data_IF_583023122994
#
_entry.id   IF_583023122994
#
_cell.length_a   1.000
_cell.length_b   1.000
_cell.length_c   1.000
_cell.angle_alpha   90.00
_cell.angle_beta   90.00
_cell.angle_gamma   90.00
#
_symmetry.space_group_name_H-M   'P 1'
#
loop_
_entity.id
_entity.type
_entity.pdbx_description
1 polymer ?
#
# COMPACT_ATOMS: atom_id res chain seq x y z
N UNK A 1 -2.59 4.53 0.74
CA UNK A 1 -3.01 5.93 0.51
C UNK A 1 -4.28 6.28 1.77
N UNK A 2 -5.07 4.98 2.00
CA UNK A 2 -6.14 4.38 2.79
C UNK A 2 -5.14 4.91 4.09
N UNK A 3 -4.13 3.76 4.06
CA UNK A 3 -3.20 3.84 5.38
C UNK A 3 -2.96 5.43 6.20
N UNK A 4 -2.81 6.22 5.47
CA UNK A 4 -2.38 7.51 5.71
C UNK A 4 -3.69 8.34 6.17
N UNK A 5 -4.64 8.03 5.82
CA UNK A 5 -5.99 8.70 6.15
C UNK A 5 -6.57 7.85 7.04
N UNK A 6 -6.56 6.86 7.76
CA UNK A 6 -6.43 6.37 9.60
C UNK A 6 -5.69 7.25 10.33
N UNK A 7 -4.71 7.64 10.00
CA UNK A 7 -3.15 8.01 10.74
C UNK A 7 -3.68 9.00 11.30
N UNK A 8 -4.78 10.37 10.18
CA UNK A 8 -4.78 11.26 10.42
C UNK A 8 -5.88 11.80 11.05
N UNK A 9 -6.98 10.92 11.23
CA UNK A 9 -8.11 10.55 12.11
C UNK A 9 -7.57 10.22 13.56
N UNK A 10 -6.72 9.79 13.65
CA UNK A 10 -6.51 9.32 15.41
C UNK A 10 -5.95 10.21 15.51
N UNK A 11 -4.78 11.13 14.90
CA UNK A 11 -3.85 12.22 15.58
C UNK A 11 -4.66 13.46 15.14
N UNK A 12 -5.83 13.84 14.56
CA UNK A 12 -7.18 15.17 15.02
C UNK A 12 -8.04 14.75 15.81
N UNK A 13 -8.24 13.26 16.72
CA UNK A 13 -9.25 13.02 17.70
C UNK A 13 -8.47 13.43 18.97
N UNK A 14 -7.05 12.61 19.19
CA UNK A 14 -6.39 13.40 20.33
C UNK A 14 -5.59 14.79 20.52
N UNK A 15 -5.46 15.90 19.33
CA UNK A 15 -5.82 16.91 19.34
C UNK A 15 -6.79 17.45 19.87
N UNK A 16 -7.65 17.19 19.26
CA UNK A 16 -9.36 17.65 19.58
C UNK A 16 -9.47 17.32 21.34
N UNK A 17 -9.35 16.17 21.69
CA UNK A 17 -9.28 15.91 22.66
C UNK A 17 -8.63 16.88 24.23
N UNK A 18 -7.06 16.72 23.42
CA UNK A 18 -6.45 17.65 24.40
C UNK A 18 -6.69 19.53 24.26
N UNK A 19 -7.21 19.72 23.44
CA UNK A 19 -7.36 21.12 22.91
C UNK A 19 -9.35 21.17 24.12
N UNK A 20 -10.00 19.77 23.97
CA UNK A 20 -11.29 20.49 25.29
C UNK A 20 -10.60 20.03 26.27
N UNK A 21 -9.67 19.08 26.87
CA UNK A 21 -8.96 19.42 27.97
C UNK A 21 -8.62 20.74 28.76
N UNK A 22 -8.13 21.55 27.25
CA UNK A 22 -7.58 22.89 28.86
C UNK A 22 -8.64 24.02 28.26
N UNK A 23 -9.60 24.28 27.66
CA UNK A 23 -10.22 25.21 27.44
C UNK A 23 -12.01 24.66 28.32
N UNK A 24 -12.41 23.64 28.35
CA UNK A 24 -13.38 23.28 28.25
C UNK A 24 -14.17 22.87 29.41
N UNK A 25 -13.24 22.12 30.75
CA UNK A 25 -13.60 21.48 31.72
C UNK A 25 -14.61 22.52 33.00
N UNK A 26 -13.85 23.50 32.48
CA UNK A 26 -14.80 24.62 34.04
C UNK A 26 -16.12 24.97 33.59
N UNK A 27 -16.58 24.77 32.13
CA UNK A 27 -17.99 25.61 31.36
C UNK A 27 -18.85 24.06 31.96
N UNK A 28 -18.38 22.88 31.10
CA UNK A 28 -19.15 21.54 31.40
C UNK A 28 -19.03 21.16 32.64
N UNK A 29 -18.59 21.22 33.91
CA UNK A 29 -18.84 20.96 34.97
C UNK A 29 -19.95 21.71 35.80
N UNK A 30 -19.83 22.57 35.52
CA UNK A 30 -21.03 23.64 36.46
C UNK A 30 -22.18 23.17 35.62
N UNK A 31 -22.57 23.17 34.40
CA UNK A 31 -23.72 22.63 33.57
C UNK A 31 -24.05 21.02 33.83
N UNK A 32 -23.20 19.99 34.02
CA UNK A 32 -23.63 18.74 35.12
C UNK A 32 -23.79 18.66 36.23
N UNK A 33 -23.20 19.71 36.96
CA UNK A 33 -23.94 19.54 38.62
C UNK A 33 -25.10 20.22 38.76
N UNK A 34 -25.62 21.43 37.84
CA UNK A 34 -26.87 21.65 38.01
C UNK A 34 -27.96 20.38 37.52
N UNK A 35 -27.45 19.76 36.78
CA UNK A 35 -28.61 19.02 36.28
C UNK A 35 -28.40 17.73 37.12
N UNK A 36 -27.27 17.26 37.89
CA UNK A 36 -26.92 16.51 38.87
C UNK A 36 -28.23 17.47 40.01
N UNK A 37 -28.70 18.48 40.81
CA UNK A 37 -29.19 18.59 41.57
C UNK A 37 -30.47 18.91 40.87
N UNK A 38 -30.62 19.10 39.83
CA UNK A 38 -32.22 19.13 39.31
C UNK A 38 -33.20 17.66 39.54
N UNK A 39 -31.91 16.49 39.41
CA UNK A 39 -32.80 15.16 39.35
C UNK A 39 -32.86 14.88 40.68
N UNK A 40 -32.64 15.91 41.98
CA UNK A 40 -32.95 15.30 43.06
C UNK A 40 -34.13 15.69 43.68
N UNK A 41 -34.22 16.73 42.95
CA UNK A 41 -35.87 17.92 43.75
C UNK A 41 -37.13 17.13 43.37
N UNK A 42 -36.92 16.05 42.53
CA UNK A 42 -38.27 15.07 42.41
C UNK A 42 -38.47 14.04 43.47
N UNK A 43 -38.12 14.17 44.78
CA UNK A 43 -38.15 13.29 45.57
C UNK A 43 -38.67 14.06 47.54
N UNK A 44 -39.38 14.07 47.50
CA UNK A 44 -39.91 14.70 49.33
C UNK A 44 -39.39 13.49 50.23
N UNK A 45 -38.33 13.10 50.53
CA UNK A 45 -37.38 12.14 51.67
C UNK A 45 -37.89 12.52 52.82
N UNK A 46 -38.38 12.20 54.04
CA UNK A 46 -38.36 12.62 55.19
C UNK A 46 -36.90 11.75 56.18
N UNK A 47 -36.21 12.30 56.35
CA UNK A 47 -35.08 11.48 57.13
C UNK A 47 -33.70 11.89 56.75
N UNK A 48 -32.38 10.83 57.53
CA UNK A 48 -30.97 11.15 57.27
C UNK A 48 -31.11 10.50 55.45
N UNK A 49 -30.44 11.71 55.32
CA UNK A 49 -30.13 11.48 53.42
C UNK A 49 -28.46 11.59 53.25
N UNK A 50 -28.30 11.22 52.24
CA UNK A 50 -27.03 11.96 51.10
C UNK A 50 -27.47 12.73 49.93
N UNK A 51 -26.96 13.77 50.10
CA UNK A 51 -26.93 14.78 48.94
C UNK A 51 -26.61 14.39 47.84
N UNK A 52 -26.76 14.70 46.93
CA UNK A 52 -26.44 14.76 45.64
C UNK A 52 -25.35 15.13 45.00
N UNK A 53 -24.53 14.01 44.72
CA UNK A 53 -23.04 14.28 44.58
C UNK A 53 -22.64 13.82 42.89
N UNK A 54 -21.30 14.54 42.83
CA UNK A 54 -20.74 13.96 41.80
C UNK A 54 -19.74 13.37 41.97
N UNK A 55 -19.26 12.31 41.97
CA UNK A 55 -18.18 11.54 41.60
C UNK A 55 -16.54 12.10 40.73
N UNK A 56 -15.72 11.68 41.05
CA UNK A 56 -14.34 11.60 40.11
C UNK A 56 -14.01 11.65 38.84
N UNK A 57 -15.47 11.12 38.50
CA UNK A 57 -15.37 10.36 37.19
C UNK A 57 -16.77 10.69 36.34
N UNK A 58 -17.48 11.49 36.76
CA UNK A 58 -18.82 12.50 36.27
C UNK A 58 -20.28 11.71 36.96
N UNK A 59 -20.14 10.67 36.85
CA UNK A 59 -21.19 10.24 37.31
C UNK A 59 -22.19 10.89 38.56
N UNK A 60 -23.54 11.29 38.41
CA UNK A 60 -24.03 12.07 39.19
C UNK A 60 -24.76 10.78 39.96
N UNK A 61 -24.60 11.26 41.50
CA UNK A 61 -25.37 9.98 42.25
C UNK A 61 -26.84 11.19 42.54
N UNK A 62 -27.53 10.54 42.80
CA UNK A 62 -28.78 11.62 43.40
C UNK A 62 -29.36 11.78 44.80
N UNK A 63 -29.95 12.45 45.21
CA UNK A 63 -30.45 12.56 46.49
C UNK A 63 -30.96 11.31 47.22
N UNK A 64 -30.53 10.05 48.06
CA UNK A 64 -30.82 9.09 48.51
C UNK A 64 -31.03 9.07 50.03
N UNK A 65 -31.24 8.52 50.37
CA UNK A 65 -31.89 7.77 51.64
C UNK A 65 -30.93 7.32 52.52
N UNK A 66 -30.34 7.34 53.66
CA UNK A 66 -29.54 6.61 54.30
C UNK A 66 -29.46 4.96 54.20
N UNK A 67 -28.44 4.49 54.42
CA UNK A 67 -28.44 3.00 54.42
C UNK A 67 -28.95 2.64 53.34
N UNK A 68 -29.29 3.30 51.67
CA UNK A 68 -29.85 2.85 50.72
C UNK A 68 -28.47 2.50 49.56
N UNK A 69 -28.38 1.20 48.85
CA UNK A 69 -27.58 1.15 47.96
C UNK A 69 -27.72 1.50 46.67
N UNK A 70 -27.45 3.24 46.09
CA UNK A 70 -27.58 3.36 44.60
C UNK A 70 -27.29 2.67 43.64
N UNK A 71 -27.81 2.81 42.34
CA UNK A 71 -27.08 2.32 40.96
C UNK A 71 -27.37 2.95 40.20
N UNK A 72 -26.58 3.41 39.26
CA UNK A 72 -25.98 3.83 38.26
C UNK A 72 -25.97 2.99 37.10
N UNK A 73 -26.13 3.59 35.75
CA UNK A 73 -25.39 3.18 34.71
C UNK A 73 -23.92 3.20 34.38
N UNK A 74 -23.09 2.60 34.02
CA UNK A 74 -21.78 3.05 33.87
C UNK A 74 -21.62 4.25 32.62
N UNK A 75 -20.51 5.19 33.27
CA UNK A 75 -20.09 6.35 32.17
C UNK A 75 -19.80 5.80 30.82
N UNK A 76 -20.52 6.50 29.85
CA UNK A 76 -20.42 6.23 28.29
C UNK A 76 -19.20 6.44 27.98
N UNK A 77 -18.18 7.33 28.43
CA UNK A 77 -16.83 7.75 28.07
C UNK A 77 -16.19 8.25 29.91
N UNK A 78 -14.65 7.51 29.85
CA UNK A 78 -14.06 7.62 30.90
C UNK A 78 -12.19 7.56 30.83
N UNK A 79 -11.47 8.65 30.64
CA UNK A 79 -10.21 9.02 30.26
C UNK A 79 -10.20 8.20 28.79
N UNK A 80 -10.89 8.65 27.87
CA UNK A 80 -11.08 8.58 26.52
C UNK A 80 -11.29 7.31 25.95
N UNK A 81 -11.69 6.34 27.16
CA UNK A 81 -11.83 4.61 27.17
C UNK A 81 -13.78 4.80 26.77
N UNK A 82 -14.35 4.14 26.76
CA UNK A 82 -15.45 3.38 25.93
C UNK A 82 -15.95 2.40 26.85
N UNK A 83 -17.45 2.34 27.54
CA UNK A 83 -17.24 1.95 28.51
C UNK A 83 -19.04 0.89 27.77
N UNK A 84 -19.07 -0.04 28.36
CA UNK A 84 -20.66 -0.28 28.37
C UNK A 84 -21.74 -0.26 29.50
N UNK A 85 -21.97 1.14 28.81
CA UNK A 85 -23.75 1.61 29.66
C UNK A 85 -25.28 0.61 29.69
N UNK A 86 -24.56 -0.08 28.99
CA UNK A 86 -25.88 -1.79 30.20
C UNK A 86 -25.67 -1.79 30.97
N UNK A 87 -23.96 -1.80 31.98
CA UNK A 87 -23.81 -2.53 33.29
C UNK A 87 -24.14 -1.42 33.47
N UNK A 88 -24.18 -1.50 35.50
CA UNK A 88 -23.99 -0.49 36.12
C UNK A 88 -23.13 -0.62 37.50
N UNK A 89 -22.96 0.67 37.89
CA UNK A 89 -22.20 0.99 39.09
C UNK A 89 -23.03 1.36 40.51
N UNK A 90 -21.77 1.35 41.67
CA UNK A 90 -22.81 1.38 42.74
C UNK A 90 -22.05 1.93 44.48
N UNK A 91 -22.94 2.59 44.40
CA UNK A 91 -22.54 3.48 45.84
C UNK A 91 -23.60 3.56 46.81
N UNK A 92 -22.57 3.28 48.21
CA UNK A 92 -23.96 3.05 49.24
C UNK A 92 -24.19 5.10 49.72
N UNK A 93 -25.34 4.80 50.48
CA UNK A 93 -25.39 5.85 51.23
C UNK A 93 -25.34 5.60 52.78
N UNK A 94 -24.26 5.33 53.66
CA UNK A 94 -23.90 5.49 54.57
C UNK A 94 -25.25 5.89 55.66
N UNK A 95 -25.64 5.30 56.59
CA UNK A 95 -26.25 5.57 58.11
C UNK A 95 -26.33 7.03 58.67
N UNK A 96 -24.52 7.29 58.55
CA UNK A 96 -24.65 8.98 58.95
C UNK A 96 -24.93 10.02 57.33
N UNK A 97 -25.80 9.54 56.71
CA UNK A 97 -25.77 10.31 55.49
C UNK A 97 -24.55 10.90 54.56
N UNK A 98 -23.57 10.02 54.92
CA UNK A 98 -22.71 10.33 53.82
C UNK A 98 -22.26 9.35 52.97
N UNK A 99 -21.94 9.84 51.27
CA UNK A 99 -21.87 8.65 50.72
C UNK A 99 -20.59 7.90 51.12
N UNK A 100 -20.27 6.76 50.49
CA UNK A 100 -19.35 5.61 50.33
C UNK A 100 -18.27 6.25 49.82
N UNK A 101 -16.96 6.21 50.67
CA UNK A 101 -15.71 7.00 49.69
C UNK A 101 -15.19 6.56 48.42
N UNK A 102 -15.85 5.22 48.56
CA UNK A 102 -15.21 4.48 47.37
C UNK A 102 -16.55 4.22 46.39
N UNK A 103 -16.52 4.28 45.31
CA UNK A 103 -17.70 3.92 44.25
C UNK A 103 -17.44 2.25 43.59
N UNK A 104 -18.39 0.96 43.77
CA UNK A 104 -18.10 0.03 43.29
C UNK A 104 -18.45 -0.26 41.41
N UNK A 105 -17.81 0.28 40.34
CA UNK A 105 -17.66 0.09 39.33
C UNK A 105 -16.65 -0.95 38.68
N UNK A 106 -16.90 -2.16 39.48
CA UNK A 106 -16.53 -3.62 38.99
C UNK A 106 -17.01 -4.22 37.86
N UNK A 107 -18.23 -3.87 36.97
CA UNK A 107 -19.42 -4.59 36.73
C UNK A 107 -18.83 -3.61 35.17
N UNK A 108 -18.76 -2.49 35.62
CA UNK A 108 -18.19 -1.52 34.22
C UNK A 108 -17.06 -2.08 33.17
N UNK A 109 -17.65 -3.20 32.26
CA UNK A 109 -16.40 -3.53 31.64
C UNK A 109 -16.35 -2.61 30.03
N UNK A 110 -15.00 -2.49 30.37
CA UNK A 110 -14.08 -1.15 28.63
C UNK A 110 -15.11 -2.39 27.45
N UNK A 111 -15.12 -1.49 26.80
CA UNK A 111 -15.89 -2.09 25.29
C UNK A 111 -14.50 -1.60 24.81
N UNK A 112 -13.55 -2.42 25.05
CA UNK A 112 -11.89 -2.92 24.40
C UNK A 112 -11.91 -3.84 23.07
N UNK A 113 -13.15 -4.09 23.00
CA UNK A 113 -12.55 -5.39 21.43
C UNK A 113 -12.22 -4.78 20.62
N UNK A 114 -13.10 -3.86 19.95
CA UNK A 114 -13.47 -3.34 18.22
C UNK A 114 -11.97 -2.67 18.35
N UNK A 115 -11.39 -1.56 19.40
CA UNK A 115 -10.47 -0.50 18.62
C UNK A 115 -9.55 -1.02 19.22
N UNK A 116 -8.78 -2.22 19.96
CA UNK A 116 -8.24 -2.56 21.14
C UNK A 116 -7.60 -3.44 19.42
N UNK A 117 -8.36 -4.28 18.78
CA UNK A 117 -8.65 -5.38 17.90
C UNK A 117 -8.02 -4.44 16.75
N UNK A 118 -8.82 -3.18 16.55
CA UNK A 118 -8.95 -2.48 15.31
C UNK A 118 -7.23 -1.88 15.06
N UNK A 119 -6.81 -1.45 16.01
CA UNK A 119 -5.13 -1.14 16.47
C UNK A 119 -3.90 -2.36 16.00
N UNK A 120 -4.14 -3.08 16.78
CA UNK A 120 -3.16 -4.40 16.68
C UNK A 120 -3.59 -4.65 14.92
N UNK A 121 -4.54 -5.01 14.49
CA UNK A 121 -4.43 -5.17 12.45
C UNK A 121 -3.95 -4.09 12.00
N UNK A 122 -4.24 -2.64 12.57
CA UNK A 122 -3.83 -1.86 11.71
C UNK A 122 -2.05 -1.86 11.94
N UNK A 123 -1.19 -1.88 13.32
CA UNK A 123 0.05 -1.85 13.34
C UNK A 123 0.50 -3.33 12.69
N UNK A 124 -0.58 -4.25 12.10
CA UNK A 124 0.33 -5.46 11.49
C UNK A 124 0.40 -5.26 9.90
N UNK A 125 -0.80 -4.32 9.71
CA UNK A 125 -0.33 -3.83 8.18
C UNK A 125 0.56 -2.89 7.81
N UNK A 126 0.64 -2.15 9.01
CA UNK A 126 1.78 -1.11 8.58
C UNK A 126 3.05 -2.04 8.09
N UNK A 127 3.25 -2.99 9.20
CA UNK A 127 4.77 -3.71 9.34
C UNK A 127 4.64 -4.39 7.79
N UNK A 128 3.53 -5.05 7.29
CA UNK A 128 3.38 -5.55 6.12
C UNK A 128 3.95 -4.87 5.35
N UNK A 129 3.54 -3.39 4.96
CA UNK A 129 3.83 -2.86 4.32
C UNK A 129 5.23 -1.81 4.18
N UNK A 130 5.68 -2.21 5.51
CA UNK A 130 7.26 -1.85 5.23
C UNK A 130 8.15 -2.87 4.71
N UNK A 131 7.79 -4.21 5.61
CA UNK A 131 8.83 -5.01 4.78
C UNK A 131 8.24 -5.15 3.05
N UNK A 132 7.36 -4.71 2.61
CA UNK A 132 6.71 -5.13 1.28
C UNK A 132 7.45 -4.28 0.51
N UNK A 133 7.73 -3.10 0.90
CA UNK A 133 8.51 -2.18 0.05
C UNK A 133 9.61 -2.40 0.28
N UNK A 134 10.30 -2.89 0.94
CA UNK A 134 11.92 -2.93 1.57
C UNK A 134 12.06 -4.32 0.28
N UNK A 135 11.28 -5.17 0.52
CA UNK A 135 11.83 -6.58 -0.87
C UNK A 135 11.59 -6.06 -1.64
N UNK A 136 10.12 -5.87 -2.10
CA UNK A 136 10.26 -4.63 -3.37
C UNK A 136 11.37 -4.00 -4.11
N UNK A 137 12.06 -3.01 -3.09
CA UNK A 137 12.91 -1.73 -3.70
C UNK A 137 14.25 -2.72 -4.13
N UNK A 138 14.44 -3.68 -2.78
CA UNK A 138 15.64 -4.57 -3.16
C UNK A 138 15.64 -5.34 -4.59
N UNK A 139 14.79 -6.32 -4.59
CA UNK A 139 14.49 -6.90 -5.95
C UNK A 139 14.26 -6.33 -6.72
N UNK A 140 13.90 -4.67 -7.31
CA UNK A 140 13.91 -3.89 -7.94
C UNK A 140 15.51 -3.16 -8.74
N UNK A 141 15.80 -2.58 -7.85
CA UNK A 141 17.20 -2.17 -7.87
C UNK A 141 18.23 -3.69 -8.55
N UNK A 142 18.02 -4.39 -8.18
CA UNK A 142 18.65 -5.75 -8.60
C UNK A 142 18.35 -6.27 -9.96
N UNK A 143 16.96 -6.20 -10.41
CA UNK A 143 16.41 -5.92 -11.73
C UNK A 143 16.88 -5.15 -12.51
N UNK A 144 17.07 -3.58 -12.16
CA UNK A 144 17.41 -2.61 -12.77
C UNK A 144 18.82 -2.57 -13.20
N UNK A 145 19.89 -3.32 -12.30
CA UNK A 145 21.18 -3.73 -12.55
C UNK A 145 21.41 -4.36 -13.21
N UNK A 146 20.60 -5.34 -13.55
CA UNK A 146 20.58 -6.54 -14.42
C UNK A 146 20.39 -6.62 -15.78
N UNK A 147 19.09 -5.38 -15.74
CA UNK A 147 18.97 -4.55 -17.16
C UNK A 147 20.29 -3.93 -18.00
N UNK A 148 20.82 -2.64 -16.96
CA UNK A 148 21.76 -2.26 -17.51
C UNK A 148 23.25 -2.97 -17.46
N UNK A 149 23.06 -3.93 -17.33
CA UNK A 149 24.57 -5.19 -17.15
C UNK A 149 24.17 -5.93 -18.39
N UNK A 150 23.20 -6.18 -18.74
CA UNK A 150 22.82 -7.13 -20.26
C UNK A 150 22.29 -6.16 -20.72
N UNK A 151 23.57 -5.51 -22.03
CA UNK A 151 23.22 -4.98 -23.14
C UNK A 151 22.93 -5.72 -23.99
N UNK A 152 22.67 -7.19 -24.14
CA UNK A 152 22.87 -8.13 -25.69
C UNK A 152 21.26 -8.21 -25.65
N UNK A 153 20.25 -7.89 -24.94
CA UNK A 153 19.00 -8.00 -24.96
C UNK A 153 18.28 -7.11 -25.43
N UNK A 154 18.29 -5.62 -25.81
CA UNK A 154 17.96 -4.13 -25.85
C UNK A 154 16.96 -4.41 -26.60
N UNK A 155 15.65 -4.94 -26.93
CA UNK A 155 14.49 -5.09 -27.45
C UNK A 155 13.97 -3.75 -27.40
N UNK A 156 13.00 -3.39 -27.73
CA UNK A 156 11.54 -2.58 -27.58
C UNK A 156 10.32 -3.16 -26.04
N UNK A 157 10.32 -4.05 -26.11
CA UNK A 157 9.73 -4.65 -25.12
C UNK A 157 10.53 -4.66 -23.71
N UNK A 158 11.61 -5.23 -23.75
CA UNK A 158 13.25 -4.98 -22.65
C UNK A 158 13.46 -3.27 -22.13
N UNK A 159 13.12 -2.38 -22.93
CA UNK A 159 12.61 -1.17 -22.56
C UNK A 159 11.56 -0.79 -22.32
N UNK A 160 10.40 -1.32 -22.10
CA UNK A 160 9.35 -0.94 -21.77
C UNK A 160 9.57 -1.36 -20.30
N UNK A 161 9.85 -2.45 -20.57
CA UNK A 161 9.64 -3.15 -18.45
C UNK A 161 11.52 -2.38 -17.78
N UNK A 162 12.04 -2.33 -19.02
CA UNK A 162 12.89 -1.34 -17.73
C UNK A 162 12.75 0.16 -17.44
N UNK A 163 11.78 0.90 -17.75
CA UNK A 163 10.98 1.97 -17.60
C UNK A 163 10.31 1.83 -16.59
N UNK A 164 9.33 0.62 -16.92
CA UNK A 164 8.79 0.61 -15.68
C UNK A 164 9.30 0.29 -14.47
N UNK A 165 10.20 -0.58 -14.34
CA UNK A 165 11.20 -0.93 -13.45
C UNK A 165 11.51 0.16 -12.79
N UNK A 166 11.48 1.33 -13.59
CA UNK A 166 12.73 2.46 -13.13
C UNK A 166 11.28 3.34 -12.27
N UNK A 167 10.55 3.23 -13.37
CA UNK A 167 8.98 4.01 -12.06
C UNK A 167 8.63 3.48 -11.04
N UNK A 168 8.59 2.14 -10.83
CA UNK A 168 8.30 1.10 -9.28
C UNK A 168 9.33 2.00 -8.14
N UNK A 169 10.68 1.72 -8.99
CA UNK A 169 12.01 2.09 -7.77
C UNK A 169 11.31 3.78 -7.17
N UNK A 170 11.39 4.62 -8.14
CA UNK A 170 10.86 6.02 -8.02
C UNK A 170 9.88 5.85 -6.98
N UNK A 171 8.46 5.22 -7.31
CA UNK A 171 7.55 5.19 -6.01
C UNK A 171 8.00 4.66 -5.28
N UNK A 172 8.67 3.87 -5.34
CA UNK A 172 8.70 3.17 -3.36
C UNK A 172 9.95 3.69 -2.69
N UNK A 173 10.70 4.67 -3.93
CA UNK A 173 11.37 5.37 -2.65
C UNK A 173 10.79 6.93 -2.60
N UNK A 174 9.87 7.01 -3.05
CA UNK A 174 9.12 8.73 -2.66
C UNK A 174 8.25 8.32 -1.88
N UNK A 175 8.04 6.85 -1.50
CA UNK A 175 6.93 6.28 -0.25
C UNK A 175 7.65 6.36 0.57
N UNK A 176 9.13 5.90 0.24
CA UNK A 176 10.19 5.93 1.98
C UNK A 176 10.44 7.65 2.58
N UNK A 177 10.72 8.40 1.40
CA UNK A 177 10.31 9.77 1.67
C UNK A 177 9.40 10.22 2.40
N UNK A 178 8.10 10.28 1.90
CA UNK A 178 7.00 10.37 2.71
C UNK A 178 7.16 9.67 4.04
N UNK A 179 7.20 8.69 4.17
CA UNK A 179 7.22 7.98 5.38
C UNK A 179 8.36 8.39 5.91
N UNK A 180 9.63 8.74 5.88
CA UNK A 180 10.36 9.74 6.69
C UNK A 180 10.59 11.06 7.45
N UNK A 181 9.94 11.92 6.17
CA UNK A 181 9.74 13.10 6.46
C UNK A 181 8.32 14.06 6.67
N UNK A 182 7.26 13.17 6.78
CA UNK A 182 6.07 13.22 6.83
C UNK A 182 5.01 13.35 8.17
N UNK A 183 5.81 13.92 9.25
CA UNK A 183 5.67 13.98 10.33
C UNK A 183 4.19 14.94 10.48
N UNK A 184 3.12 14.59 11.93
CA UNK A 184 2.24 15.58 11.90
C UNK A 184 2.44 16.89 12.02
N UNK A 185 3.28 17.20 12.53
CA UNK A 185 4.13 18.74 12.79
C UNK A 185 4.40 19.62 11.32
N UNK A 186 5.10 18.71 10.43
CA UNK A 186 5.31 18.75 9.04
C UNK A 186 3.60 19.24 8.33
N UNK A 187 3.09 18.53 8.77
CA UNK A 187 1.57 18.43 7.74
C UNK A 187 0.56 19.40 8.00
N UNK A 188 0.69 20.46 9.76
CA UNK A 188 0.26 21.33 10.20
C UNK A 188 1.28 22.97 9.37
N UNK A 189 2.53 22.67 9.65
CA UNK A 189 3.12 23.82 8.91
C UNK A 189 3.01 24.11 7.38
N UNK A 190 2.47 23.18 6.54
CA UNK A 190 2.04 22.77 5.16
C UNK A 190 3.38 24.17 4.56
N UNK A 191 4.56 23.49 4.76
CA UNK A 191 6.09 23.87 3.93
C UNK A 191 5.71 23.52 2.62
N UNK A 192 6.51 24.79 1.53
CA UNK A 192 6.15 24.33 0.37
C UNK A 192 6.79 23.12 -0.23
N UNK A 193 8.00 22.57 0.63
CA UNK A 193 8.65 21.78 0.31
C UNK A 193 7.94 20.34 0.34
N UNK A 194 6.90 20.00 1.78
CA UNK A 194 6.29 19.09 1.55
C UNK A 194 4.77 18.31 0.82
N UNK A 195 4.93 19.78 -0.42
CA UNK A 195 3.52 19.62 -0.96
C UNK A 195 4.34 18.97 -2.58
N UNK A 196 5.83 19.89 -2.77
CA UNK A 196 6.38 18.96 -3.47
C UNK A 196 6.66 17.44 -3.41
N UNK A 197 6.73 17.28 -2.36
CA UNK A 197 7.35 15.79 -1.86
C UNK A 197 5.86 14.77 -2.50
N UNK A 198 4.79 15.42 -1.61
CA UNK A 198 3.32 14.83 -1.93
C UNK A 198 3.23 14.91 -3.72
N UNK A 199 3.08 15.94 -4.59
CA UNK A 199 3.61 16.12 -5.76
C UNK A 199 4.27 15.25 -6.71
N UNK A 200 5.84 14.62 -6.37
CA UNK A 200 6.28 14.14 -6.57
C UNK A 200 5.82 12.33 -6.37
N UNK A 201 5.75 12.59 -5.21
CA UNK A 201 4.60 10.92 -4.80
C UNK A 201 3.86 10.77 -5.89
N UNK A 202 2.47 11.45 -5.93
CA UNK A 202 1.73 11.43 -6.70
C UNK A 202 2.14 11.41 -8.39
N UNK A 203 2.81 12.25 -8.84
CA UNK A 203 3.89 12.02 -10.09
C UNK A 203 4.13 10.44 -10.31
N UNK A 204 4.99 9.85 -9.72
CA UNK A 204 5.32 8.85 -9.82
C UNK A 204 4.10 7.27 -9.99
N UNK A 205 3.34 7.47 -8.72
CA UNK A 205 2.26 6.90 -8.58
C UNK A 205 1.43 6.73 -9.96
N UNK A 206 1.17 7.86 -10.57
CA UNK A 206 0.36 7.92 -11.84
C UNK A 206 1.53 7.44 -12.85
N UNK A 207 2.30 7.81 -12.99
CA UNK A 207 3.49 7.39 -13.62
C UNK A 207 3.48 5.67 -13.61
N UNK A 208 3.55 5.19 -12.52
CA UNK A 208 3.03 3.60 -12.55
C UNK A 208 2.13 2.58 -13.23
N UNK A 209 0.72 4.01 -13.54
CA UNK A 209 -0.05 3.45 -13.98
C UNK A 209 0.03 3.22 -15.71
N UNK A 210 0.51 4.33 -15.93
CA UNK A 210 0.94 4.38 -17.53
C UNK A 210 1.80 3.71 -18.25
N UNK A 211 3.03 3.32 -17.68
CA UNK A 211 3.54 2.41 -17.70
C UNK A 211 3.28 1.06 -17.28
N UNK A 212 2.30 0.70 -16.81
CA UNK A 212 1.48 -0.36 -17.21
C UNK A 212 0.36 -0.48 -18.49
N UNK A 213 -0.07 0.79 -18.59
CA UNK A 213 -0.53 0.77 -19.55
C UNK A 213 0.22 0.81 -20.95
N UNK A 214 1.16 1.23 -21.21
CA UNK A 214 2.08 0.98 -22.58
C UNK A 214 2.41 -0.30 -22.53
N UNK A 215 2.92 -1.13 -21.27
CA UNK A 215 2.89 -2.39 -21.31
C UNK A 215 2.17 -2.95 -22.22
N UNK A 216 0.86 -2.83 -21.54
CA UNK A 216 -0.89 -3.52 -22.36
C UNK A 216 -0.96 -3.26 -23.93
N UNK A 217 -0.40 -2.00 -23.58
CA UNK A 217 -0.51 -1.49 -25.43
C UNK A 217 0.33 -2.35 -26.28
N UNK A 218 2.03 -2.77 -25.81
CA UNK A 218 2.97 -3.16 -26.44
C UNK A 218 2.24 -4.92 -26.23
N UNK A 219 1.79 -5.31 -25.09
CA UNK A 219 1.51 -6.81 -25.36
C UNK A 219 0.27 -6.79 -26.10
N UNK A 220 -0.94 -6.71 -25.82
CA UNK A 220 -1.68 -6.63 -27.15
C UNK A 220 -1.61 -6.20 -28.63
N UNK A 221 -0.89 -5.38 -28.84
CA UNK A 221 -0.26 -4.93 -30.33
C UNK A 221 0.57 -6.00 -31.13
N UNK A 222 1.62 -6.83 -30.11
CA UNK A 222 2.13 -7.90 -30.65
C UNK A 222 1.28 -8.88 -30.60
N UNK A 223 0.46 -9.65 -29.76
CA UNK A 223 -0.42 -10.87 -29.83
C UNK A 223 -1.77 -10.73 -30.87
N UNK A 224 -2.61 -9.48 -30.67
CA UNK A 224 -3.19 -9.17 -31.76
C UNK A 224 -3.00 -8.94 -33.33
N UNK A 225 -2.17 -7.86 -33.51
CA UNK A 225 -1.60 -7.36 -35.07
C UNK A 225 -0.24 -7.88 -35.11
N UNK A 226 -0.29 -9.46 -35.29
CA UNK A 226 1.60 -9.79 -35.03
C UNK A 226 2.29 -9.39 -36.24
N UNK A 227 1.56 -8.48 -37.14
CA UNK A 227 2.69 -8.00 -38.50
C UNK A 227 2.99 -6.82 -37.85
N UNK A 228 2.80 -6.21 -37.17
CA UNK A 228 2.75 -4.55 -37.25
C UNK A 228 3.60 -4.05 -35.83
N UNK A 229 4.17 -4.19 -35.20
CA UNK A 229 5.17 -4.00 -34.28
C UNK A 229 6.25 -3.54 -34.72
N UNK A 230 6.77 -3.73 -35.75
CA UNK A 230 7.89 -2.70 -36.65
C UNK A 230 7.91 -1.27 -36.59
N UNK A 231 6.10 -0.82 -36.42
CA UNK A 231 5.71 0.74 -36.78
C UNK A 231 5.57 1.23 -35.46
N UNK A 232 6.02 0.14 -33.76
CA UNK A 232 5.95 0.75 -33.09
C UNK A 232 7.20 1.81 -32.66
N UNK A 233 6.82 2.74 -32.31
CA UNK A 233 8.61 3.96 -31.52
C UNK A 233 8.47 3.63 -30.50
N UNK A 234 9.49 3.39 -30.06
CA UNK A 234 9.94 3.86 -28.39
C UNK A 234 9.58 4.62 -27.73
N UNK A 235 9.60 6.31 -28.99
CA UNK A 235 9.62 7.72 -28.24
C UNK A 235 8.21 7.57 -27.79
N UNK A 236 7.26 6.69 -28.93
CA UNK A 236 5.53 6.83 -28.16
C UNK A 236 5.75 6.20 -26.84
N UNK A 237 5.92 5.30 -26.61
CA UNK A 237 6.15 5.06 -24.95
C UNK A 237 6.12 6.01 -23.68
N UNK A 238 7.57 6.22 -24.09
CA UNK A 238 8.60 7.32 -23.53
C UNK A 238 7.30 8.86 -22.89
N UNK A 239 6.76 9.21 -24.17
CA UNK A 239 6.10 10.07 -24.11
C UNK A 239 4.80 9.84 -22.94
N UNK A 240 4.19 8.54 -23.16
CA UNK A 240 3.04 8.37 -22.63
C UNK A 240 3.35 7.76 -21.35
N UNK A 241 4.27 7.35 -21.26
CA UNK A 241 4.65 6.83 -19.53
C UNK A 241 5.45 7.84 -19.09
N UNK A 242 6.26 9.06 -19.27
CA UNK A 242 6.44 10.25 -18.59
C UNK A 242 5.59 11.01 -18.70
N UNK A 243 5.53 11.36 -20.05
CA UNK A 243 5.12 12.59 -20.43
C UNK A 243 3.48 13.00 -19.92
N UNK A 244 2.93 12.00 -20.07
CA UNK A 244 1.11 12.55 -19.87
C UNK A 244 1.11 12.45 -18.51
N UNK A 245 1.70 11.83 -17.69
CA UNK A 245 1.35 12.34 -16.35
C UNK A 245 1.98 13.55 -15.72
N UNK A 246 2.82 14.27 -16.03
CA UNK A 246 2.87 15.28 -16.06
C UNK A 246 2.31 16.49 -15.95
N UNK A 247 1.82 16.78 -17.05
CA UNK A 247 0.48 17.85 -17.08
C UNK A 247 -0.66 17.36 -16.41
N UNK A 248 -0.99 15.87 -16.10
CA UNK A 248 -2.23 15.35 -15.23
C UNK A 248 -2.07 16.39 -13.73
N UNK A 249 -0.37 15.55 -13.10
CA UNK A 249 -0.30 16.50 -12.14
C UNK A 249 -0.02 18.01 -11.57
N UNK A 250 0.25 18.53 -12.64
CA UNK A 250 0.50 19.70 -12.50
C UNK A 250 -1.10 20.01 -12.83
N UNK A 251 -1.85 19.90 -13.16
CA UNK A 251 -3.40 20.36 -13.44
C UNK A 251 -3.99 20.18 -11.79
N UNK A 252 -3.40 18.42 -11.35
CA UNK A 252 -3.94 18.61 -10.09
C UNK A 252 -3.27 19.52 -8.80
N UNK A 253 -2.00 19.67 -8.58
CA UNK A 253 -1.38 20.33 -8.29
C UNK A 253 -1.79 22.12 -7.82
N UNK A 254 -2.14 22.56 -9.42
CA UNK A 254 -3.02 23.85 -9.64
C UNK A 254 -4.33 23.68 -8.83
N UNK A 255 -5.09 22.50 -9.00
CA UNK A 255 -6.39 22.88 -8.19
C UNK A 255 -6.20 22.56 -6.80
N UNK A 256 -5.37 21.72 -6.05
CA UNK A 256 -5.02 21.90 -4.81
C UNK A 256 -4.65 22.93 -4.14
N UNK A 257 -3.61 23.87 -5.26
CA UNK A 257 -3.47 25.19 -5.04
C UNK A 257 -4.48 26.43 -4.02
N UNK A 258 -5.75 26.02 -5.47
CA UNK A 258 -6.77 26.81 -5.38
C UNK A 258 -7.85 26.53 -4.27
N UNK A 259 -8.25 25.30 -4.34
CA UNK A 259 -9.45 24.55 -3.61
C UNK A 259 -9.05 23.95 -2.28
N UNK A 260 -7.83 23.55 -2.05
CA UNK A 260 -7.15 22.73 -0.67
C UNK A 260 -5.91 22.69 -0.59
N UNK A 261 -5.78 23.59 -0.08
CA UNK A 261 -4.28 24.45 0.44
C UNK A 261 -3.70 23.93 1.29
N UNK A 262 -4.26 22.82 1.92
CA UNK A 262 -3.73 22.78 3.46
C UNK A 262 -3.43 21.57 3.61
N UNK A 263 -2.82 20.85 4.90
CA UNK A 263 -1.79 19.71 5.39
C UNK A 263 -1.04 19.07 4.13
N UNK A 264 -0.17 19.98 3.87
CA UNK A 264 0.92 19.23 2.64
C UNK A 264 0.36 18.53 1.55
N UNK A 265 -0.89 18.61 1.46
CA UNK A 265 -2.06 18.36 -0.30
C UNK A 265 -2.44 16.60 0.46
N UNK A 266 -2.18 16.17 1.23
CA UNK A 266 -2.59 15.19 2.49
C UNK A 266 -3.62 15.27 2.39
N UNK A 267 -4.48 13.55 2.22
CA UNK A 267 -6.13 13.63 2.38
C UNK A 267 -7.03 14.11 1.49
N UNK A 268 -7.94 13.52 1.68
CA UNK A 268 -9.35 13.91 1.04
C UNK A 268 -10.45 14.54 2.58
N UNK A 269 -10.45 15.94 1.63
CA UNK A 269 -11.65 17.11 1.98
C UNK A 269 -12.80 16.57 1.56
N UNK A 270 -14.09 15.95 2.84
CA UNK A 270 -15.42 15.94 2.13
C UNK A 270 -15.55 16.95 1.59
N UNK A 271 -15.98 16.86 0.21
CA UNK A 271 -16.61 18.02 -0.61
C UNK A 271 -15.94 18.57 -2.02
N UNK A 272 -14.82 18.21 -1.85
CA UNK A 272 -13.53 18.17 -2.57
C UNK A 272 -12.81 17.43 -3.50
N UNK A 273 -13.02 17.47 -4.82
CA UNK A 273 -13.37 16.68 -5.71
C UNK A 273 -12.00 16.63 -6.53
N UNK A 274 -11.12 17.76 -6.11
CA UNK A 274 -9.70 17.90 -7.24
C UNK A 274 -8.56 16.63 -7.15
N UNK A 275 -8.93 15.39 -6.45
CA UNK A 275 -8.23 14.29 -6.52
C UNK A 275 -8.46 13.53 -7.60
N UNK A 276 -9.94 13.90 -8.07
CA UNK A 276 -10.11 12.89 -9.43
C UNK A 276 -9.62 13.20 -10.86
N UNK A 277 -8.50 14.42 -10.83
CA UNK A 277 -7.93 15.16 -11.73
C UNK A 277 -6.72 13.75 -12.39
N UNK A 278 -6.42 13.85 -11.53
CA UNK A 278 -5.33 12.16 -11.33
C UNK A 278 -5.69 10.97 -11.83
N UNK A 279 -6.94 10.42 -10.60
CA UNK A 279 -7.46 9.43 -10.48
C UNK A 279 -8.52 9.41 -11.50
N UNK A 280 -9.40 9.97 -12.35
CA UNK A 280 -9.75 9.36 -13.24
C UNK A 280 -9.31 8.62 -14.45
N UNK A 281 -8.12 9.58 -15.07
CA UNK A 281 -7.49 8.94 -16.02
C UNK A 281 -6.69 7.50 -15.54
N UNK A 282 -6.04 7.29 -14.29
CA UNK A 282 -5.80 6.22 -13.94
C UNK A 282 -6.90 4.95 -13.88
N UNK A 283 -7.76 5.43 -13.35
CA UNK A 283 -9.11 4.32 -13.50
C UNK A 283 -9.47 4.24 -15.27
N UNK A 284 -9.37 5.22 -15.65
CA UNK A 284 -9.44 4.93 -17.63
C UNK A 284 -8.07 4.23 -17.88
N UNK A 285 -7.13 4.41 -17.68
CA UNK A 285 -6.17 3.35 -17.99
C UNK A 285 -5.99 1.67 -17.36
N UNK A 286 -6.81 1.59 -16.09
CA UNK A 286 -6.90 0.70 -15.92
C UNK A 286 -8.16 -0.52 -16.54
N UNK A 287 -9.26 0.35 -16.83
CA UNK A 287 -10.36 -0.27 -17.61
C UNK A 287 -9.80 -0.58 -18.92
N UNK A 288 -9.20 0.40 -19.89
CA UNK A 288 -8.54 0.02 -20.82
C UNK A 288 -7.02 -1.53 -20.69
N UNK A 289 -6.87 -1.82 -19.88
CA UNK A 289 -5.88 -2.81 -19.49
C UNK A 289 -6.53 -4.04 -19.14
N UNK A 290 -7.98 -3.77 -18.38
CA UNK A 290 -8.85 -4.76 -18.13
C UNK A 290 -9.42 -5.27 -19.60
N UNK A 291 -10.01 -4.62 -20.42
CA UNK A 291 -9.85 -5.07 -21.83
C UNK A 291 -8.84 -5.15 -22.99
N UNK A 292 -7.78 -5.00 -22.70
CA UNK A 292 -6.44 -5.67 -23.23
C UNK A 292 -6.46 -7.07 -22.52
N UNK A 293 -6.60 -7.37 -21.52
CA UNK A 293 -6.35 -8.24 -20.73
C UNK A 293 -6.94 -9.87 -21.28
N UNK A 294 -8.69 -9.10 -21.16
CA UNK A 294 -9.65 -9.96 -21.45
C UNK A 294 -8.81 -10.72 -23.36
N UNK A 295 -9.11 -9.89 -23.91
CA UNK A 295 -8.28 -9.89 -25.76
C UNK A 295 -7.69 -11.02 -25.52
N UNK A 296 -5.89 -10.34 -24.87
CA UNK A 296 -5.14 -11.39 -24.55
C UNK A 296 -5.56 -12.81 -24.21
N UNK A 297 -5.90 -12.99 -23.42
CA UNK A 297 -6.26 -14.25 -22.41
C UNK A 297 -7.17 -15.00 -23.96
N UNK A 298 -8.18 -14.37 -24.00
CA UNK A 298 -9.47 -15.10 -25.69
C UNK A 298 -8.07 -15.55 -27.01
N UNK A 299 -7.01 -14.51 -26.99
CA UNK A 299 -6.52 -14.91 -28.65
C UNK A 299 -5.46 -15.76 -27.88
N UNK A 300 -5.08 -16.29 -26.78
CA UNK A 300 -3.97 -16.94 -26.14
C UNK A 300 -4.48 -18.38 -25.93
N UNK A 301 -6.10 -18.06 -25.41
CA UNK A 301 -6.94 -19.54 -25.34
C UNK A 301 -7.29 -19.90 -27.00
N UNK A 302 -7.57 -19.28 -27.91
CA UNK A 302 -8.03 -19.86 -28.88
C UNK A 302 -6.61 -20.79 -29.93
N UNK A 303 -5.62 -19.83 -29.50
CA UNK A 303 -4.41 -20.20 -30.00
C UNK A 303 -3.61 -21.68 -29.85
N UNK A 304 -4.10 -21.90 -28.13
CA UNK A 304 -3.55 -23.23 -27.83
C UNK A 304 -4.50 -24.20 -27.99
N UNK A 305 -5.67 -23.88 -27.95
CA UNK A 305 -6.93 -24.99 -28.82
C UNK A 305 -6.72 -25.09 -30.27
N UNK A 306 -6.37 -24.62 -30.65
CA UNK A 306 -5.65 -25.14 -31.95
C UNK A 306 -4.57 -26.05 -32.35
N UNK A 307 -3.59 -25.90 -30.78
CA UNK A 307 -2.51 -26.71 -30.83
C UNK A 307 -3.37 -28.48 -30.58
N UNK A 308 -1.85 -29.41 -31.01
CA UNK A 308 -2.12 -30.49 -30.65
C UNK A 308 -1.72 -31.40 -29.55
N UNK A 309 -1.11 -30.34 -28.44
CA UNK A 309 -0.90 -30.39 -27.31
C UNK A 309 -2.32 -31.14 -26.48
N UNK A 310 -2.34 -31.90 -25.14
CA UNK A 310 -3.37 -32.43 -24.14
C UNK A 310 -3.84 -31.06 -23.50
N UNK A 311 -5.04 -31.24 -23.60
CA UNK A 311 -6.09 -29.90 -22.82
C UNK A 311 -5.39 -29.85 -21.29
N UNK A 312 -5.33 -30.63 -21.01
CA UNK A 312 -4.76 -30.45 -19.62
C UNK A 312 -3.40 -29.33 -19.59
N UNK A 313 -2.59 -29.76 -20.39
CA UNK A 313 -0.90 -28.87 -20.45
C UNK A 313 -1.27 -27.05 -21.00
N UNK A 314 -2.69 -27.04 -22.01
CA UNK A 314 -3.09 -25.81 -22.77
C UNK A 314 -3.42 -25.18 -21.82
N UNK A 315 -4.20 -25.85 -20.68
CA UNK A 315 -5.08 -24.82 -19.70
C UNK A 315 -3.68 -24.33 -18.83
N UNK A 316 -3.23 -25.13 -18.35
CA UNK A 316 -2.21 -24.84 -17.47
C UNK A 316 -1.29 -23.73 -17.82
N UNK A 317 -0.52 -23.53 -19.14
CA UNK A 317 -0.01 -22.35 -19.58
C UNK A 317 -0.50 -21.41 -19.98
N UNK A 318 -2.30 -21.53 -20.49
CA UNK A 318 -3.03 -19.98 -20.15
C UNK A 318 -3.77 -19.85 -18.83
N UNK A 319 -3.40 -20.32 -17.51
CA UNK A 319 -3.73 -19.79 -16.28
C UNK A 319 -2.54 -18.95 -15.89
N UNK A 320 -1.04 -19.69 -15.84
CA UNK A 320 -0.43 -19.16 -15.63
C UNK A 320 0.40 -18.11 -16.63
N UNK A 321 0.10 -17.96 -17.62
CA UNK A 321 0.28 -16.40 -18.64
C UNK A 321 -0.73 -15.08 -18.09
N UNK A 322 -2.09 -15.99 -17.31
CA UNK A 322 -2.80 -14.94 -17.27
C UNK A 322 -2.21 -14.47 -15.72
N UNK A 323 -2.09 -15.42 -14.83
CA UNK A 323 -1.60 -15.15 -13.44
C UNK A 323 -0.13 -13.90 -13.51
N UNK A 324 0.38 -14.06 -14.33
CA UNK A 324 1.41 -13.25 -15.06
C UNK A 324 0.93 -12.19 -15.12
N UNK A 325 0.25 -12.21 -15.85
CA UNK A 325 -0.65 -10.54 -16.65
C UNK A 325 -1.41 -9.68 -15.49
N UNK A 326 -1.59 -10.12 -14.80
CA UNK A 326 -2.49 -9.85 -13.51
C UNK A 326 -1.72 -8.61 -12.76
N UNK A 327 -1.05 -8.67 -12.17
CA UNK A 327 -0.14 -7.40 -11.70
C UNK A 327 0.76 -6.65 -12.59
N UNK A 328 0.78 -7.27 -13.12
CA UNK A 328 1.41 -6.85 -14.81
C UNK A 328 0.68 -5.35 -15.25
N UNK A 329 -0.37 -5.64 -15.35
CA UNK A 329 -1.37 -4.66 -15.91
C UNK A 329 -2.03 -3.94 -14.75
N UNK A 330 -1.76 -4.12 -13.75
CA UNK A 330 -2.38 -3.33 -12.52
C UNK A 330 -3.64 -3.52 -12.36
N UNK A 331 -4.11 -4.74 -12.79
CA UNK A 331 -5.63 -5.48 -12.05
C UNK A 331 -6.10 -5.26 -10.79
N UNK A 332 -4.71 -5.70 -10.39
CA UNK A 332 -5.05 -5.80 -8.83
C UNK A 332 -5.72 -4.88 -7.93
N UNK A 333 -5.09 -3.44 -8.64
CA UNK A 333 -5.61 -1.88 -8.47
C UNK A 333 -7.75 -1.98 -8.25
N UNK A 334 -7.89 -3.02 -9.08
CA UNK A 334 -9.36 -2.57 -9.00
C UNK A 334 -10.17 -3.44 -7.98
N UNK A 335 -9.62 -4.04 -7.04
CA UNK A 335 -9.80 -5.15 -6.08
C UNK A 335 -9.86 -3.96 -4.70
N UNK A 336 -9.32 -2.57 -5.18
CA UNK A 336 -9.61 -1.40 -3.97
C UNK A 336 -10.68 -0.77 -4.16
N UNK A 337 -11.15 -0.78 -5.22
CA UNK A 337 -12.68 -0.41 -5.80
C UNK A 337 -14.21 -1.03 -4.88
N UNK A 338 -13.68 -2.43 -4.33
CA UNK A 338 -14.64 -3.50 -3.78
C UNK A 338 -14.73 -2.74 -2.05
N UNK A 339 -16.13 -2.51 -1.92
CA UNK A 339 -16.18 -2.21 -0.44
C UNK A 339 -16.42 -3.43 0.18
N UNK A 340 -15.74 -3.43 1.43
CA UNK A 340 -15.73 -5.31 1.74
C UNK A 340 -17.02 -4.99 3.17
N UNK A 341 -17.60 -4.04 2.73
CA UNK A 341 -19.12 -3.93 3.71
C UNK A 341 -18.74 -3.42 5.16
N UNK A 342 -20.23 -3.75 5.98
CA UNK A 342 -19.98 -3.26 7.35
C UNK A 342 -19.03 -4.41 8.19
N UNK A 343 -18.79 -5.98 7.49
CA UNK A 343 -18.41 -6.74 8.69
C UNK A 343 -17.12 -6.77 8.88
N UNK A 344 -16.70 -6.85 10.10
CA UNK A 344 -15.36 -6.23 10.92
C UNK A 344 -14.28 -7.60 10.43
N UNK A 345 -14.63 -8.61 9.77
CA UNK A 345 -13.88 -9.40 9.50
C UNK A 345 -13.32 -9.22 8.16
N UNK A 346 -14.61 -9.09 6.97
CA UNK A 346 -14.31 -8.64 6.09
C UNK A 346 -13.80 -7.53 5.74
N UNK A 347 -13.88 -6.67 6.66
CA UNK A 347 -12.42 -4.98 6.28
C UNK A 347 -11.19 -5.94 7.18
N UNK A 348 -10.84 -6.56 8.03
CA UNK A 348 -9.32 -6.54 8.54
C UNK A 348 -8.41 -7.20 6.85
N UNK A 349 -9.47 -8.47 6.44
CA UNK A 349 -9.14 -9.15 5.57
C UNK A 349 -8.96 -8.50 4.49
N UNK A 350 -9.83 -7.56 3.96
CA UNK A 350 -9.48 -6.33 2.71
C UNK A 350 -8.29 -5.56 3.02
N UNK A 351 -8.08 -5.22 4.30
CA UNK A 351 -6.74 -4.31 4.87
C UNK A 351 -5.36 -4.82 4.58
N UNK A 352 -5.54 -6.03 5.25
CA UNK A 352 -4.28 -7.14 4.88
C UNK A 352 -3.98 -7.37 3.58
N UNK A 353 -4.81 -7.91 2.79
CA UNK A 353 -4.87 -8.09 1.26
C UNK A 353 -4.03 -7.09 0.35
N UNK A 354 -5.11 -5.78 0.42
CA UNK A 354 -4.40 -4.63 0.01
C UNK A 354 -2.59 -3.95 -0.06
N UNK A 355 -2.98 -4.13 1.22
CA UNK A 355 -1.46 -3.57 2.25
C UNK A 355 -0.43 -4.87 1.58
N UNK A 356 -0.54 -6.20 1.33
CA UNK A 356 0.46 -7.05 0.36
C UNK A 356 -0.12 -7.05 -1.05
N UNK A 357 -0.71 -6.88 -1.33
CA UNK A 357 -0.88 -6.53 -2.89
C UNK A 357 0.24 -5.28 -3.56
N UNK A 358 -0.36 -4.29 -2.86
CA UNK A 358 0.47 -2.82 -2.61
C UNK A 358 1.97 -2.65 -2.71
N UNK A 359 2.92 -3.35 -1.44
CA UNK A 359 3.48 -3.10 -1.08
C UNK A 359 4.62 -4.26 -1.68
N UNK A 360 4.37 -5.60 -2.22
CA UNK A 360 4.88 -6.70 -2.98
C UNK A 360 4.49 -6.19 -4.52
N UNK A 361 4.18 -5.35 -5.01
CA UNK A 361 3.57 -5.61 -6.63
C UNK A 361 5.25 -5.37 -7.26
N UNK A 362 6.06 -4.27 -6.68
CA UNK A 362 7.24 -4.20 -7.06
C UNK A 362 8.08 -5.45 -7.50
N UNK A 363 7.80 -6.28 -6.08
CA UNK A 363 8.73 -7.47 -6.02
C UNK A 363 8.24 -8.39 -7.55
N UNK A 364 6.66 -8.66 -7.29
CA UNK A 364 6.47 -9.63 -8.38
C UNK A 364 6.79 -9.04 -9.45
N UNK A 365 6.65 -7.56 -9.94
CA UNK A 365 6.84 -7.24 -11.30
C UNK A 365 8.38 -7.16 -11.44
N UNK A 366 9.51 -7.11 -10.84
CA UNK A 366 10.76 -7.91 -10.92
C UNK A 366 11.19 -9.61 -11.10
N UNK A 367 10.24 -10.35 -10.37
CA UNK A 367 10.43 -11.39 -10.40
C UNK A 367 9.68 -12.05 -11.78
N UNK A 368 8.24 -11.63 -12.51
CA UNK A 368 8.20 -11.57 -13.73
C UNK A 368 8.91 -11.08 -14.88
N UNK A 369 9.24 -9.90 -14.97
CA UNK A 369 10.14 -9.33 -16.00
C UNK A 369 10.96 -9.71 -16.30
N UNK A 370 12.12 -9.87 -15.15
CA UNK A 370 13.13 -10.00 -14.61
C UNK A 370 14.04 -11.36 -14.47
N UNK A 371 13.60 -12.05 -13.34
CA UNK A 371 14.02 -13.04 -12.81
C UNK A 371 13.32 -14.66 -13.61
N UNK A 372 11.80 -14.41 -14.01
CA UNK A 372 11.94 -15.30 -14.40
C UNK A 372 11.64 -15.18 -16.05
N UNK A 373 12.15 -14.12 -16.36
CA UNK A 373 12.32 -14.01 -18.20
C UNK A 373 13.61 -14.82 -19.22
N UNK A 374 12.79 -15.31 -19.43
CA UNK A 374 14.15 -16.25 -20.23
C UNK A 374 14.83 -16.16 -21.40
N UNK A 375 15.13 -14.75 -21.65
CA UNK A 375 16.27 -13.87 -22.14
C UNK A 375 17.29 -13.77 -21.32
N UNK A 376 16.55 -12.87 -20.48
CA UNK A 376 17.69 -12.47 -19.01
C UNK A 376 18.08 -13.43 -18.91
N UNK A 377 17.61 -14.93 -18.21
CA UNK A 377 18.10 -16.08 -17.83
C UNK A 377 19.01 -16.30 -18.54
N UNK A 378 18.98 -16.51 -19.89
CA UNK A 378 19.75 -17.26 -20.92
C UNK A 378 21.18 -16.55 -20.89
N UNK A 379 20.81 -14.70 -21.24
CA UNK A 379 21.85 -13.81 -20.95
C UNK A 379 22.85 -13.86 -19.93
N UNK A 380 22.51 -14.25 -18.54
CA UNK A 380 23.18 -14.32 -17.52
C UNK A 380 23.84 -15.65 -17.12
N UNK A 381 23.30 -16.49 -17.89
CA UNK A 381 23.81 -18.18 -17.91
C UNK A 381 24.99 -17.90 -19.09
N UNK A 382 24.86 -16.98 -19.93
CA UNK A 382 26.09 -17.29 -21.11
C UNK A 382 26.92 -16.20 -20.50
N UNK A 383 26.84 -15.27 -20.04
CA UNK A 383 27.67 -14.30 -18.93
C UNK A 383 28.50 -15.03 -18.04
N UNK A 384 27.80 -15.89 -17.17
CA UNK A 384 28.39 -16.58 -15.81
C UNK A 384 29.45 -17.77 -16.91
N UNK A 385 29.27 -18.48 -18.17
CA UNK A 385 29.67 -19.39 -18.01
C UNK A 385 30.85 -18.88 -18.74
N UNK A 386 31.13 -17.37 -19.58
CA UNK A 386 31.95 -16.83 -20.07
C UNK A 386 32.95 -16.21 -19.09
N UNK A 387 32.28 -15.91 -17.68
CA UNK A 387 33.44 -15.55 -16.81
C UNK A 387 33.75 -16.38 -15.64
N UNK A 388 33.50 -17.93 -15.76
CA UNK A 388 34.18 -19.52 -15.75
C UNK A 388 34.90 -19.66 -16.75
N UNK A 389 35.14 -19.49 -17.83
CA UNK A 389 35.85 -19.88 -19.10
C UNK A 389 37.11 -18.91 -18.47
N UNK A 390 36.97 -17.69 -18.22
CA UNK A 390 38.06 -16.83 -17.94
C UNK A 390 38.82 -17.01 -16.91
N UNK A 391 38.18 -17.69 -15.63
CA UNK A 391 38.82 -17.92 -14.09
C UNK A 391 38.63 -19.05 -13.95
N UNK A 392 38.71 -20.15 -14.96
CA UNK A 392 38.90 -21.24 -14.37
C UNK A 392 40.22 -21.77 -14.37
N UNK A 393 40.72 -22.35 -13.23
CA UNK A 393 42.35 -23.28 -13.54
C UNK A 393 42.25 -23.94 -14.75
N UNK A 394 41.57 -24.85 -15.61
CA UNK A 394 41.71 -25.67 -16.28
C UNK A 394 41.65 -24.98 -17.86
N UNK A 395 41.20 -23.40 -18.03
CA UNK A 395 41.35 -22.35 -19.07
C UNK A 395 42.93 -22.22 -18.89
N UNK A 396 43.32 -22.07 -18.02
CA UNK A 396 44.80 -21.52 -17.85
C UNK A 396 45.92 -22.75 -18.19
N UNK A 397 45.09 -23.61 -17.70
CA UNK A 397 46.03 -24.63 -18.09
C UNK A 397 46.05 -25.29 -19.63
N UNK A 398 45.26 -24.97 -20.26
CA UNK A 398 44.77 -25.84 -21.64
C UNK A 398 45.65 -24.59 -22.17
N UNK A 399 45.59 -23.34 -22.02
CA UNK A 399 46.18 -21.90 -22.58
C UNK A 399 48.26 -22.48 -22.43
N UNK A 400 48.23 -22.94 -21.60
CA UNK A 400 49.68 -23.33 -21.18
C UNK A 400 50.41 -24.20 -21.89
N UNK A 401 49.20 -25.28 -22.17
CA UNK A 401 49.42 -26.71 -23.07
C UNK A 401 49.76 -26.21 -24.61
N UNK A 402 48.90 -25.73 -24.80
CA UNK A 402 48.50 -25.09 -26.81
C UNK A 402 49.98 -24.30 -26.76
N UNK A 403 50.73 -23.48 -25.98
CA UNK A 403 51.53 -23.49 -26.36
C UNK A 403 52.90 -24.11 -27.17
N UNK A 404 53.16 -24.14 -28.47
CA UNK A 404 53.75 -25.19 -29.17
C UNK A 404 54.99 -25.21 -28.70
N UNK A 405 55.62 -26.04 -27.48
CA UNK A 405 56.65 -26.09 -26.94
C UNK A 405 58.17 -26.91 -27.97
N UNK A 406 57.94 -26.99 -29.39
CA UNK A 406 58.28 -27.26 -30.57
C UNK A 406 58.27 -26.92 -31.66
N UNK A 407 59.52 -26.10 -32.68
CA UNK A 407 58.93 -25.98 -34.31
C UNK A 407 59.06 -26.75 -35.08
N UNK A 408 59.43 -27.89 -34.61
CA UNK A 408 59.00 -28.86 -35.31
C UNK A 408 57.98 -29.81 -35.58
N UNK A 409 56.70 -29.32 -35.00
CA UNK A 409 55.27 -29.76 -35.43
C UNK A 409 54.88 -29.25 -36.59
N UNK A 410 54.92 -27.71 -37.32
CA UNK A 410 53.96 -27.27 -37.84
C UNK A 410 54.40 -27.40 -39.31
N UNK A 411 55.56 -28.84 -39.94
CA UNK A 411 55.90 -29.19 -41.24
C UNK A 411 55.10 -30.95 -42.14
N UNK A 412 54.17 -31.35 -40.77
CA UNK A 412 53.57 -31.99 -41.25
C UNK A 412 52.41 -32.22 -41.47
N UNK A 413 51.45 -30.95 -41.80
CA UNK A 413 50.12 -31.00 -42.36
C UNK A 413 49.96 -30.37 -43.75
N UNK A 414 51.54 -29.79 -43.73
CA UNK A 414 51.59 -29.15 -45.53
C UNK A 414 51.33 -30.10 -47.05
N UNK A 415 51.63 -31.03 -46.80
CA UNK A 415 52.35 -32.26 -47.60
C UNK A 415 50.90 -33.31 -48.89
N UNK A 416 49.55 -32.96 -47.29
CA UNK A 416 48.57 -33.64 -48.19
C UNK A 416 47.70 -33.49 -48.76
N UNK A 417 47.82 -32.06 -49.44
CA UNK A 417 47.10 -31.44 -50.15
C UNK A 417 46.93 -31.20 -51.80
N UNK A 418 48.15 -31.28 -52.13
CA UNK A 418 48.69 -31.24 -53.73
C UNK A 418 48.77 -32.69 -54.58
N UNK A 419 48.15 -33.49 -54.25
CA UNK A 419 48.17 -34.85 -55.35
C UNK A 419 46.64 -35.26 -55.15
N UNK A 420 45.55 -34.84 -55.74
CA UNK A 420 44.70 -35.69 -57.01
C UNK A 420 44.36 -34.46 -57.74
N UNK A 421 44.48 -34.83 -58.74
CA UNK A 421 44.08 -34.05 -60.15
C UNK A 421 42.49 -34.39 -60.55
#
# INVERSE_FOLDING_TARGET
MQTVLVENDFVNRHIRDALLLLGLNTISASFQDQHCESLSLAGNVSGLQCNASMDLIGTCWPQSPAGQLVVRPCPAYFYGVRYNTTNNGYRECLANGSWAARVNYSECQEILSGEKKSKVHYHVAVIINYLGHCISLVALLVAFVLFLRLRSIRCLRNIIHWNLISAFILRNATWFVVQLTMSPEVHQSNVGWCRLVTAAYNYFHVTNFFWMFGEGCYLHTAIVLTYSTDRLRKWMFICIGWGVPFPIIVAWAIGKLYYDNEKCWFGKRPGVYTDYIYQGPMILVLLINFIFLFNIVRILMTKLRASTTSETIQYRKAVKATLVLLPLLGITYMLFFVNPGEDEVSRVIFIYFNSFLESFQGFFVSVFYCFLNSEVRSAIRKRWHRWQDKHSIRARVARAMSIPTSPTRVSFHSIKQSTAV
#
